data_IF_835745366169
#
_entry.id   IF_835745366169
#
_cell.length_a   1.000
_cell.length_b   1.000
_cell.length_c   1.000
_cell.angle_alpha   90.00
_cell.angle_beta   90.00
_cell.angle_gamma   90.00
#
_symmetry.space_group_name_H-M   'P 1'
#
loop_
_entity.id
_entity.type
_entity.pdbx_description
1 polymer ?
#
# COMPACT_ATOMS: atom_id res chain seq x y z
N UNK A 1 11.12 -3.09 2.81
CA UNK A 1 12.12 -2.09 3.18
C UNK A 1 13.53 -2.45 1.92
N UNK A 2 14.30 -0.86 1.96
CA UNK A 2 15.28 -0.98 0.84
C UNK A 2 15.21 0.41 0.98
N UNK A 3 16.79 0.63 0.98
CA UNK A 3 17.59 1.84 0.70
C UNK A 3 16.94 2.91 -0.20
N UNK A 4 17.50 4.77 -0.66
CA UNK A 4 16.65 5.04 -1.21
C UNK A 4 17.02 4.95 -2.58
N UNK A 5 16.33 5.64 -4.15
CA UNK A 5 16.28 5.15 -5.27
C UNK A 5 16.79 3.83 -5.67
N UNK A 6 15.19 3.27 -5.57
CA UNK A 6 15.35 1.74 -5.41
C UNK A 6 14.57 1.25 -6.78
N UNK A 7 13.99 2.13 -6.70
CA UNK A 7 12.73 1.74 -7.81
C UNK A 7 11.63 0.63 -7.18
N UNK A 8 11.77 0.55 -5.76
CA UNK A 8 10.16 0.20 -4.96
C UNK A 8 9.00 0.85 -5.44
N UNK A 9 9.41 2.48 -5.69
CA UNK A 9 8.33 3.08 -6.11
C UNK A 9 7.73 2.94 -7.28
N UNK A 10 9.13 2.92 -8.60
CA UNK A 10 8.54 2.32 -9.39
C UNK A 10 7.90 1.07 -9.66
N UNK A 11 8.66 -0.01 -8.73
CA UNK A 11 8.13 -1.43 -8.94
C UNK A 11 6.54 -1.24 -8.48
N UNK A 12 6.55 -0.42 -6.94
CA UNK A 12 5.01 -0.44 -6.91
C UNK A 12 3.98 0.50 -8.16
N UNK A 13 4.55 1.21 -8.61
CA UNK A 13 3.88 2.13 -9.71
C UNK A 13 3.59 1.31 -10.70
N UNK A 14 4.47 0.24 -11.00
CA UNK A 14 3.86 -1.35 -12.08
C UNK A 14 2.87 -1.82 -11.73
N UNK A 15 3.32 -1.86 -10.45
CA UNK A 15 2.00 -3.41 -9.65
C UNK A 15 0.85 -2.80 -9.14
N UNK A 16 0.89 -1.34 -9.29
CA UNK A 16 -0.36 -0.63 -9.21
C UNK A 16 -1.17 0.11 -10.61
N UNK A 17 -0.26 -0.28 -11.69
CA UNK A 17 -0.58 -0.03 -13.21
C UNK A 17 -0.56 1.60 -13.20
N UNK A 18 0.17 2.26 -12.79
CA UNK A 18 0.66 3.79 -12.69
C UNK A 18 1.78 4.14 -13.49
N UNK A 19 2.49 3.21 -13.77
CA UNK A 19 3.82 3.30 -14.64
C UNK A 19 3.13 3.54 -16.12
N UNK A 20 3.45 4.40 -16.60
CA UNK A 20 2.97 5.07 -17.90
C UNK A 20 4.04 5.14 -19.34
N UNK A 21 5.52 4.38 -18.92
CA UNK A 21 6.70 4.75 -19.39
C UNK A 21 7.66 3.34 -19.45
N UNK A 22 8.63 3.39 -20.54
CA UNK A 22 9.45 2.00 -20.42
C UNK A 22 8.70 0.79 -20.58
N UNK A 23 9.79 -0.07 -20.60
CA UNK A 23 9.10 -1.47 -20.91
C UNK A 23 8.74 -2.07 -19.65
N UNK A 24 8.05 -3.22 -19.24
CA UNK A 24 7.45 -4.08 -18.44
C UNK A 24 7.32 -5.22 -19.19
N UNK A 25 8.45 -6.28 -18.71
CA UNK A 25 8.35 -7.40 -19.02
C UNK A 25 8.07 -8.52 -17.91
N UNK A 26 6.49 -8.30 -17.78
CA UNK A 26 5.98 -9.42 -16.49
C UNK A 26 4.23 -9.57 -16.75
N UNK A 27 4.17 -10.88 -15.89
CA UNK A 27 2.80 -10.98 -15.68
C UNK A 27 2.40 -10.93 -14.75
N UNK A 28 1.67 -9.96 -13.85
CA UNK A 28 1.03 -9.68 -12.62
C UNK A 28 -0.15 -11.13 -12.88
N UNK A 29 -0.67 -11.85 -11.89
CA UNK A 29 -1.72 -12.41 -11.39
C UNK A 29 -2.61 -12.23 -10.32
N UNK A 30 -3.54 -12.02 -10.26
CA UNK A 30 -4.25 -12.36 -8.92
C UNK A 30 -5.47 -13.51 -8.49
N UNK A 31 -5.20 -14.30 -7.74
CA UNK A 31 -5.67 -15.21 -7.16
C UNK A 31 -5.77 -16.67 -8.24
N UNK A 32 -4.41 -16.42 -9.64
CA UNK A 32 -4.34 -17.05 -10.15
C UNK A 32 -4.68 -16.69 -11.77
N UNK A 33 -5.62 -15.30 -11.75
CA UNK A 33 -5.83 -15.09 -13.49
C UNK A 33 -5.33 -13.85 -12.95
N UNK A 34 -4.93 -13.38 -14.72
CA UNK A 34 -4.19 -12.26 -14.83
C UNK A 34 -5.10 -11.16 -14.38
N UNK A 35 -4.28 -10.10 -14.34
CA UNK A 35 -4.37 -9.04 -13.60
C UNK A 35 -5.23 -8.19 -14.78
N UNK A 36 -6.45 -7.30 -14.77
CA UNK A 36 -6.97 -6.38 -15.70
C UNK A 36 -6.70 -5.12 -14.81
N UNK A 37 -5.74 -4.62 -16.08
CA UNK A 37 -5.34 -2.90 -15.65
C UNK A 37 -6.74 -1.87 -15.36
N UNK A 38 -7.65 -2.29 -16.01
CA UNK A 38 -9.01 -1.63 -16.12
C UNK A 38 -9.42 -1.75 -14.57
N UNK A 39 -9.87 -2.96 -13.95
CA UNK A 39 -10.99 -2.70 -12.84
C UNK A 39 -9.79 -3.02 -11.53
N UNK A 40 -8.66 -3.25 -11.68
CA UNK A 40 -7.82 -3.25 -10.40
C UNK A 40 -8.05 -2.37 -9.03
N UNK A 41 -8.24 -1.44 -9.71
CA UNK A 41 -8.34 -0.25 -8.90
C UNK A 41 -9.58 -0.38 -7.59
N UNK A 42 -10.75 -1.11 -8.36
CA UNK A 42 -11.67 -2.07 -7.52
C UNK A 42 -11.64 -2.49 -6.36
N UNK A 43 -9.94 -3.91 -6.22
CA UNK A 43 -9.50 -4.25 -4.88
C UNK A 43 -8.28 -4.16 -4.81
N UNK A 44 -7.87 -2.88 -5.31
CA UNK A 44 -6.28 -2.17 -5.01
C UNK A 44 -6.48 -1.25 -4.60
N UNK A 45 -5.56 -0.27 -3.69
CA UNK A 45 -5.33 0.57 -2.46
C UNK A 45 -4.32 1.37 -3.23
N UNK A 46 -4.05 2.08 -3.54
CA UNK A 46 -2.57 2.75 -3.25
C UNK A 46 -2.16 4.16 -2.47
N UNK A 47 -1.74 4.11 -1.37
CA UNK A 47 -1.10 4.83 -0.99
C UNK A 47 -0.09 5.44 -1.26
N UNK A 48 -0.11 7.10 -1.82
CA UNK A 48 1.13 7.93 -2.11
C UNK A 48 2.03 8.30 -1.19
N UNK A 49 3.28 8.57 -1.61
CA UNK A 49 4.75 9.09 -0.43
C UNK A 49 4.10 10.27 -0.07
N UNK A 50 3.51 11.51 -0.89
CA UNK A 50 3.19 12.43 -0.69
C UNK A 50 1.51 12.36 -0.39
N UNK A 51 0.89 12.81 0.99
CA UNK A 51 -0.37 12.35 1.22
C UNK A 51 -1.30 14.23 0.05
N UNK A 52 -2.00 13.33 -0.52
CA UNK A 52 -2.65 14.33 -1.52
C UNK A 52 -4.12 14.36 -0.91
N UNK A 53 -4.38 15.49 -0.12
CA UNK A 53 -5.77 15.93 0.02
C UNK A 53 -6.47 17.09 0.05
N UNK A 54 -7.50 17.35 -0.03
CA UNK A 54 -8.15 18.64 0.16
C UNK A 54 -8.15 19.39 1.78
N UNK A 55 -7.51 20.22 1.69
CA UNK A 55 -7.00 21.07 3.05
C UNK A 55 -8.88 21.29 3.72
N UNK A 56 -9.62 21.91 2.99
CA UNK A 56 -10.48 22.80 3.89
C UNK A 56 -11.87 21.50 4.41
N UNK A 57 -11.74 20.25 3.42
CA UNK A 57 -12.27 19.36 4.01
C UNK A 57 -12.28 18.74 5.76
N UNK A 58 -13.03 17.97 6.65
CA UNK A 58 -12.96 17.22 7.70
C UNK A 58 -12.19 15.59 7.27
N UNK A 59 -11.61 15.62 8.49
CA UNK A 59 -11.07 13.98 8.23
C UNK A 59 -12.60 12.91 7.48
N UNK A 60 -13.83 13.25 8.71
CA UNK A 60 -14.81 12.59 8.39
C UNK A 60 -15.44 12.76 6.74
N UNK A 61 -15.33 13.87 6.27
CA UNK A 61 -16.16 14.09 5.03
C UNK A 61 -15.09 13.23 3.90
N UNK A 62 -13.42 13.52 4.17
CA UNK A 62 -12.61 12.65 3.27
C UNK A 62 -12.55 11.31 2.99
N UNK A 63 -12.96 10.88 4.50
CA UNK A 63 -13.63 9.16 4.52
C UNK A 63 -14.81 9.03 3.81
N UNK A 64 -16.27 10.04 4.26
CA UNK A 64 -17.16 9.96 3.40
C UNK A 64 -17.20 9.87 1.71
N UNK A 65 -16.40 11.02 1.38
CA UNK A 65 -16.21 10.92 0.14
C UNK A 65 -15.54 10.09 -1.00
N UNK A 66 -14.02 9.44 0.05
CA UNK A 66 -14.07 7.90 -0.40
C UNK A 66 -14.90 6.72 -0.55
N UNK A 67 -15.52 6.79 0.61
CA UNK A 67 -16.44 5.25 0.52
C UNK A 67 -17.16 5.92 -0.21
N UNK A 68 -17.94 6.99 -0.86
CA UNK A 68 -18.95 7.09 -1.29
C UNK A 68 -18.64 6.40 -3.17
N UNK A 69 -17.30 7.00 -3.26
CA UNK A 69 -16.82 6.62 -5.00
C UNK A 69 -16.33 5.38 -5.01
N UNK A 70 -16.07 4.74 -4.10
CA UNK A 70 -15.30 3.28 -3.59
C UNK A 70 -16.42 1.77 -3.21
N UNK A 71 -17.24 2.39 -2.94
CA UNK A 71 -18.04 1.31 -2.04
C UNK A 71 -19.26 1.17 -3.80
N UNK A 72 -19.77 -0.10 -3.64
CA UNK A 72 -20.73 -0.45 -4.79
C UNK A 72 -22.20 0.54 -4.58
N UNK A 73 -22.81 0.67 -5.33
CA UNK A 73 -24.26 1.57 -5.11
C UNK A 73 -25.07 0.71 -4.46
N UNK A 74 -25.22 -0.39 -4.64
CA UNK A 74 -26.31 -0.95 -3.85
C UNK A 74 -26.17 -1.29 -2.27
N UNK A 75 -24.44 -0.51 -1.47
CA UNK A 75 -24.50 -0.11 -0.42
C UNK A 75 -25.42 1.26 -0.03
N UNK A 76 -26.10 0.81 1.17
CA UNK A 76 -26.75 1.85 1.99
C UNK A 76 -26.13 2.95 2.37
N UNK A 77 -26.67 3.90 2.70
CA UNK A 77 -26.23 4.83 3.64
C UNK A 77 -25.97 4.85 4.85
N UNK A 78 -26.65 4.17 5.21
CA UNK A 78 -26.49 3.75 7.17
C UNK A 78 -25.18 2.65 6.81
N UNK A 79 -25.03 1.57 6.31
CA UNK A 79 -24.00 0.81 6.14
C UNK A 79 -22.53 1.58 5.65
N UNK A 80 -22.53 2.48 4.98
CA UNK A 80 -21.93 3.46 4.58
C UNK A 80 -21.24 4.19 5.63
N UNK A 81 -22.05 4.73 6.83
CA UNK A 81 -21.82 5.26 7.81
C UNK A 81 -21.08 4.45 8.49
N UNK A 82 -21.62 3.11 8.94
CA UNK A 82 -21.07 2.56 9.74
C UNK A 82 -19.19 1.82 9.76
N UNK A 83 -19.29 1.73 8.24
CA UNK A 83 -18.45 1.32 7.40
C UNK A 83 -16.82 2.77 7.95
N UNK A 84 -17.36 3.79 7.15
CA UNK A 84 -16.21 5.06 7.36
C UNK A 84 -16.01 5.38 8.97
N UNK A 85 -17.03 5.34 10.24
CA UNK A 85 -16.54 4.86 11.55
C UNK A 85 -15.46 4.00 12.20
N UNK A 86 -15.99 2.59 11.10
CA UNK A 86 -14.78 1.45 11.45
C UNK A 86 -13.69 1.98 10.99
N UNK A 87 -13.53 2.46 9.85
CA UNK A 87 -12.68 2.86 9.74
C UNK A 87 -11.44 4.27 10.25
N UNK A 88 -12.25 4.69 10.26
CA UNK A 88 -11.74 6.19 11.47
C UNK A 88 -11.46 5.13 12.53
N UNK A 89 -11.99 4.81 13.26
CA UNK A 89 -11.75 3.90 14.83
C UNK A 89 -10.14 3.32 14.40
N UNK A 90 -10.16 2.25 13.65
CA UNK A 90 -9.12 1.76 13.17
C UNK A 90 -7.72 2.53 12.70
N UNK A 91 -8.06 3.61 12.16
CA UNK A 91 -6.90 4.54 11.87
C UNK A 91 -6.88 5.68 13.22
N UNK A 92 -7.38 5.33 13.98
CA UNK A 92 -7.37 6.36 15.82
C UNK A 92 -7.13 7.63 15.23
N UNK A 93 -8.48 7.98 14.28
CA UNK A 93 -8.50 9.16 13.90
C UNK A 93 -10.42 10.11 14.51
N UNK A 94 -10.87 9.12 15.23
CA UNK A 94 -12.30 9.38 16.00
C UNK A 94 -12.06 11.15 16.78
N UNK A 95 -11.20 11.35 17.00
CA UNK A 95 -11.18 12.27 18.08
C UNK A 95 -10.90 13.72 16.96
N UNK A 96 -10.27 12.91 15.83
CA UNK A 96 -10.42 14.28 14.53
C UNK A 96 -11.34 14.32 14.34
N UNK A 97 -12.56 13.56 13.80
CA UNK A 97 -13.42 13.54 12.93
C UNK A 97 -13.98 15.06 12.52
N UNK A 98 -14.24 15.39 13.54
CA UNK A 98 -14.72 16.96 12.57
C UNK A 98 -13.36 18.28 12.51
N UNK A 99 -12.02 17.72 12.58
CA UNK A 99 -10.88 18.59 12.40
C UNK A 99 -10.57 18.48 11.18
N UNK A 100 -10.52 19.98 10.81
CA UNK A 100 -9.63 20.45 9.58
C UNK A 100 -8.52 19.25 8.81
N UNK A 101 -8.54 19.13 7.24
CA UNK A 101 -7.68 18.38 6.75
C UNK A 101 -6.49 19.13 7.41
N UNK A 102 -6.32 20.14 6.47
CA UNK A 102 -5.40 21.22 6.17
C UNK A 102 -4.23 21.29 5.49
N UNK A 103 -3.48 22.10 5.42
CA UNK A 103 -2.18 21.89 4.70
C UNK A 103 -0.53 21.47 5.20
N UNK A 104 -0.41 20.44 4.84
CA UNK A 104 1.15 19.65 5.87
C UNK A 104 1.95 21.02 5.89
N UNK A 105 1.81 20.70 7.37
CA UNK A 105 3.36 21.11 7.63
C UNK A 105 3.09 22.79 7.96
N UNK A 106 1.75 23.36 7.36
CA UNK A 106 1.02 24.74 8.31
C UNK A 106 0.26 24.87 9.04
N UNK A 107 -1.27 24.43 8.66
CA UNK A 107 -2.07 23.71 9.89
C UNK A 107 -3.15 22.60 9.49
N UNK A 108 -4.47 22.70 10.08
CA UNK A 108 -4.70 21.31 10.54
C UNK A 108 -3.85 20.09 11.02
N UNK A 109 -4.01 18.94 10.46
CA UNK A 109 -3.72 17.61 10.87
C UNK A 109 -2.13 17.71 11.07
N UNK A 110 -1.44 16.85 11.96
CA UNK A 110 -0.43 16.84 11.98
C UNK A 110 0.47 16.01 10.77
N UNK A 111 1.81 15.84 10.26
CA UNK A 111 2.38 14.51 9.10
C UNK A 111 1.83 13.39 9.57
N UNK A 112 2.22 13.12 10.72
CA UNK A 112 1.20 11.69 10.90
C UNK A 112 0.06 11.14 10.98
N UNK A 113 -0.99 12.11 11.36
CA UNK A 113 -2.37 12.61 11.12
C UNK A 113 -3.00 12.61 9.51
N UNK A 114 -2.02 13.07 9.00
CA UNK A 114 -2.04 12.97 7.16
C UNK A 114 -2.05 11.30 7.31
N UNK A 115 -1.02 10.97 7.52
CA UNK A 115 -0.97 9.35 6.82
C UNK A 115 -1.81 8.62 7.24
N UNK A 116 -2.17 8.54 8.65
CA UNK A 116 -3.05 8.02 8.90
C UNK A 116 -4.68 8.16 8.10
N UNK A 117 -4.58 9.36 7.83
CA UNK A 117 -5.62 9.91 6.83
C UNK A 117 -5.93 8.91 5.67
N UNK A 118 -4.30 8.99 4.95
CA UNK A 118 -4.02 8.69 3.23
C UNK A 118 -4.22 7.33 3.75
N UNK A 119 -3.79 6.72 4.58
CA UNK A 119 -3.90 4.79 4.81
C UNK A 119 -5.67 5.11 4.82
N UNK A 120 -6.10 5.80 5.94
CA UNK A 120 -7.86 5.45 6.19
C UNK A 120 -8.59 5.42 5.05
N UNK A 121 -8.19 6.33 3.76
CA UNK A 121 -8.53 6.25 2.43
C UNK A 121 -8.81 5.57 1.53
N UNK A 122 -7.41 4.76 1.85
CA UNK A 122 -6.83 4.12 0.43
C UNK A 122 -6.65 2.26 0.97
N UNK A 123 -6.90 1.95 2.19
CA UNK A 123 -6.86 0.84 3.13
C UNK A 123 -7.29 -0.17 2.47
N UNK A 124 -6.87 -1.30 1.44
CA UNK A 124 -6.04 -2.28 1.11
C UNK A 124 -4.13 -2.17 0.55
N UNK A 125 -3.70 -3.07 1.10
CA UNK A 125 -1.69 -2.80 1.09
C UNK A 125 -1.17 -4.03 0.72
N UNK A 126 0.15 -3.74 0.51
CA UNK A 126 1.48 -4.70 0.27
C UNK A 126 3.01 -3.63 -0.03
N UNK A 127 4.21 -4.30 0.21
CA UNK A 127 5.83 -3.66 0.26
C UNK A 127 7.14 -4.24 -0.49
N UNK A 128 8.04 -3.89 -1.09
CA UNK A 128 9.50 -3.98 -1.70
C UNK A 128 10.90 -3.29 -1.75
N UNK A 129 12.03 -3.19 -2.12
CA UNK A 129 13.91 -3.11 -1.82
C UNK A 129 14.16 -2.62 -3.23
N UNK A 130 15.55 -2.29 -3.21
CA UNK A 130 16.26 -1.35 -4.37
C UNK A 130 16.94 -2.46 -5.40
N UNK A 131 16.91 -2.29 -6.66
CA UNK A 131 17.41 -2.56 -7.86
C UNK A 131 16.34 -3.31 -8.42
N UNK A 132 14.83 -3.18 -7.99
CA UNK A 132 13.76 -4.36 -8.50
C UNK A 132 13.77 -5.36 -7.79
N UNK A 133 14.53 -5.57 -7.23
CA UNK A 133 14.70 -7.50 -6.26
C UNK A 133 14.16 -7.43 -5.35
N UNK A 134 13.18 -8.49 -5.05
CA UNK A 134 12.79 -8.69 -3.61
C UNK A 134 13.61 -9.77 -3.04
N UNK A 135 14.10 -8.59 -1.63
CA UNK A 135 14.79 -9.74 -1.01
C UNK A 135 14.49 -10.18 0.52
N UNK A 136 12.93 -9.97 0.82
CA UNK A 136 12.29 -10.87 2.20
C UNK A 136 10.36 -10.63 0.92
N UNK A 137 9.82 -11.94 0.93
CA UNK A 137 8.54 -12.16 0.58
C UNK A 137 8.04 -13.15 1.55
N UNK A 138 7.38 -12.67 2.65
CA UNK A 138 7.04 -13.55 3.84
C UNK A 138 6.15 -12.17 4.80
N UNK A 139 5.57 -13.06 6.24
CA UNK A 139 5.02 -12.82 6.92
C UNK A 139 5.93 -11.89 7.99
N UNK A 140 5.80 -10.62 8.40
CA UNK A 140 6.13 -10.26 9.59
C UNK A 140 6.64 -11.11 10.60
N UNK A 141 5.70 -11.97 11.27
CA UNK A 141 5.12 -12.48 12.68
C UNK A 141 5.31 -11.61 13.96
N UNK A 142 4.82 -12.12 15.03
CA UNK A 142 4.96 -11.38 16.01
C UNK A 142 5.93 -10.28 16.27
N UNK A 143 6.07 -9.31 16.61
CA UNK A 143 7.44 -8.09 16.82
C UNK A 143 8.29 -8.22 15.30
N UNK A 144 8.04 -9.23 14.29
CA UNK A 144 9.34 -9.20 13.47
C UNK A 144 9.50 -10.15 13.27
N UNK A 145 9.41 -11.70 14.30
CA UNK A 145 10.50 -12.28 14.41
C UNK A 145 10.59 -13.17 13.42
N UNK A 146 9.64 -13.26 12.09
CA UNK A 146 10.06 -14.06 11.05
C UNK A 146 11.20 -13.56 10.05
N UNK A 147 11.04 -12.32 9.82
CA UNK A 147 11.74 -11.18 9.17
C UNK A 147 13.23 -11.91 9.93
N UNK A 148 13.39 -11.43 11.10
CA UNK A 148 14.82 -11.45 11.99
C UNK A 148 15.12 -12.97 11.97
N UNK A 149 14.93 -13.70 12.44
CA UNK A 149 15.14 -15.44 11.90
C UNK A 149 16.19 -15.55 10.22
N UNK A 150 15.35 -14.89 9.28
CA UNK A 150 15.70 -15.12 8.16
C UNK A 150 17.12 -14.30 7.79
N UNK A 151 17.17 -13.10 8.18
CA UNK A 151 18.27 -12.63 8.30
C UNK A 151 19.60 -12.53 8.96
N UNK A 152 19.08 -13.22 10.23
CA UNK A 152 20.02 -13.64 11.23
C UNK A 152 20.80 -15.51 10.77
N UNK A 153 19.83 -16.20 9.55
CA UNK A 153 20.54 -17.02 9.26
C UNK A 153 21.64 -16.82 8.20
N UNK A 154 22.06 -15.58 7.70
CA UNK A 154 22.79 -15.55 6.54
C UNK A 154 23.77 -15.15 7.25
N UNK A 155 25.04 -16.06 6.52
CA UNK A 155 26.44 -15.84 7.21
C UNK A 155 26.63 -14.35 7.19
N UNK A 156 27.86 -13.85 8.21
CA UNK A 156 28.27 -12.41 8.60
C UNK A 156 27.33 -11.09 8.52
N UNK A 157 25.87 -11.71 8.77
CA UNK A 157 24.92 -11.10 9.26
C UNK A 157 24.98 -10.69 10.57
N UNK A 158 25.45 -9.63 11.16
CA UNK A 158 25.07 -9.45 12.79
C UNK A 158 24.54 -9.19 13.56
N UNK A 159 24.02 -10.12 14.22
CA UNK A 159 22.37 -10.37 15.25
C UNK A 159 21.71 -8.67 15.62
N UNK A 160 20.75 -9.11 15.75
CA UNK A 160 20.09 -7.93 15.93
C UNK A 160 19.77 -7.60 17.69
N UNK A 161 20.08 -6.12 17.91
CA UNK A 161 20.76 -5.82 19.37
C UNK A 161 18.90 -5.99 20.45
N UNK A 162 18.52 -5.88 21.44
CA UNK A 162 17.39 -6.09 22.26
C UNK A 162 17.24 -4.81 21.77
N UNK A 163 15.54 -4.32 21.78
CA UNK A 163 15.09 -3.64 21.37
C UNK A 163 16.11 -2.65 20.11
N UNK A 164 16.47 -2.67 19.76
CA UNK A 164 16.59 -2.59 18.49
C UNK A 164 15.74 -2.65 16.80
N UNK A 165 15.83 -1.17 16.42
CA UNK A 165 14.90 -1.54 15.28
C UNK A 165 14.44 -2.55 13.72
N UNK A 166 13.96 -3.70 13.98
CA UNK A 166 14.48 -4.48 12.58
C UNK A 166 14.81 -4.18 11.51
N UNK A 167 13.49 -3.35 11.02
CA UNK A 167 13.69 -2.29 9.37
C UNK A 167 15.20 -1.85 9.44
N UNK A 168 15.23 -0.92 10.60
CA UNK A 168 16.66 -0.10 10.37
C UNK A 168 18.05 -1.03 10.49
N UNK A 169 18.09 -2.53 10.96
CA UNK A 169 19.01 -3.28 11.34
C UNK A 169 18.95 -3.80 10.36
N UNK A 170 18.07 -4.50 9.37
CA UNK A 170 18.00 -4.81 7.88
C UNK A 170 18.74 -3.81 6.86
N UNK A 171 18.23 -2.36 6.90
CA UNK A 171 19.10 -1.70 5.53
C UNK A 171 20.43 -1.71 6.15
N UNK A 172 20.66 -1.56 7.34
CA UNK A 172 22.61 -1.49 7.92
C UNK A 172 23.29 -2.79 7.16
N UNK A 173 22.66 -4.09 7.58
CA UNK A 173 23.57 -5.30 7.12
C UNK A 173 22.97 -5.67 5.76
N UNK A 174 22.53 -5.05 4.82
CA UNK A 174 22.27 -5.34 3.45
C UNK A 174 22.64 -4.20 2.51
N UNK A 175 23.87 -3.66 3.39
CA UNK A 175 23.98 -2.03 2.05
C UNK A 175 25.26 -2.49 0.95
N UNK A 176 25.43 -1.55 0.58
CA UNK A 176 26.23 -1.89 -0.87
C UNK A 176 28.30 -2.12 0.15
N UNK A 177 28.11 -1.57 0.77
CA UNK A 177 29.47 -1.16 1.39
C UNK A 177 29.99 -2.63 2.58
N UNK A 178 28.31 -3.15 2.87
CA UNK A 178 29.20 -4.35 3.91
C UNK A 178 28.79 -5.52 2.93
N UNK A 179 28.45 -5.52 1.38
CA UNK A 179 28.53 -6.35 0.34
C UNK A 179 30.08 -6.17 0.01
N UNK A 180 30.42 -5.37 0.13
CA UNK A 180 32.07 -5.18 -0.61
C UNK A 180 32.69 -5.68 0.48
N UNK A 181 32.56 -5.22 1.65
CA UNK A 181 33.26 -5.56 2.50
C UNK A 181 33.38 -7.41 3.20
N UNK A 182 32.25 -7.44 3.01
CA UNK A 182 32.11 -9.60 2.77
C UNK A 182 32.46 -9.87 1.86
N UNK A 183 31.91 -9.60 0.39
CA UNK A 183 32.33 -10.35 -0.99
C UNK A 183 31.44 -11.46 -0.75
N UNK A 184 29.92 -10.72 -0.36
CA UNK A 184 28.39 -11.48 -0.24
C UNK A 184 27.87 -10.47 -1.19
N UNK A 185 27.77 -11.03 -2.05
CA UNK A 185 26.52 -10.71 -3.04
C UNK A 185 24.90 -11.47 -2.56
N UNK A 186 24.12 -10.39 -2.00
CA UNK A 186 22.88 -10.76 -0.99
C UNK A 186 21.55 -11.17 -1.78
N UNK A 187 21.72 -10.38 -3.22
CA UNK A 187 20.74 -11.04 -4.21
C UNK A 187 20.76 -12.18 -4.73
N UNK A 188 22.20 -12.73 -4.32
CA UNK A 188 22.83 -14.20 -5.71
C UNK A 188 22.31 -15.35 -4.21
N UNK A 189 22.78 -14.94 -3.31
CA UNK A 189 22.09 -15.56 -2.05
C UNK A 189 21.30 -15.51 -1.67
N UNK A 190 20.20 -14.44 -2.01
CA UNK A 190 19.13 -15.09 -2.07
C UNK A 190 18.46 -16.08 -3.02
N UNK A 191 18.51 -16.01 -4.49
CA UNK A 191 18.44 -16.88 -5.36
C UNK A 191 19.00 -18.09 -4.86
N UNK A 192 19.68 -18.63 -4.45
CA UNK A 192 19.98 -19.57 -4.22
C UNK A 192 19.24 -20.82 -2.63
N UNK A 193 18.59 -19.85 -2.16
CA UNK A 193 17.98 -20.24 -0.29
C UNK A 193 17.06 -20.52 -0.90
N UNK A 194 16.52 -21.55 0.02
CA UNK A 194 15.22 -22.41 0.14
C UNK A 194 13.78 -21.32 0.24
N UNK A 195 14.36 -20.36 0.69
CA UNK A 195 13.31 -19.22 0.83
C UNK A 195 12.83 -18.86 -0.61
N UNK A 196 13.81 -18.37 -1.68
CA UNK A 196 13.50 -18.42 -2.83
C UNK A 196 12.79 -19.37 -3.88
N UNK A 197 12.96 -20.67 -3.38
CA UNK A 197 13.16 -22.08 -4.12
C UNK A 197 11.42 -22.27 -4.03
N UNK A 198 10.72 -22.00 -2.23
CA UNK A 198 9.69 -22.12 -1.45
C UNK A 198 8.79 -21.19 -2.17
N UNK A 199 9.24 -19.76 -2.16
CA UNK A 199 8.53 -18.43 -3.17
C UNK A 199 8.46 -18.89 -4.54
N UNK A 200 9.13 -19.42 -5.11
CA UNK A 200 8.91 -19.73 -6.63
C UNK A 200 7.65 -21.26 -7.03
N UNK A 201 8.03 -21.83 -6.01
CA UNK A 201 6.92 -22.86 -5.62
C UNK A 201 5.63 -22.36 -5.74
N UNK A 202 5.76 -21.42 -4.61
CA UNK A 202 4.42 -21.15 -4.14
C UNK A 202 3.29 -20.18 -5.23
N UNK A 203 4.77 -19.70 -6.01
CA UNK A 203 4.32 -18.25 -6.99
C UNK A 203 3.13 -19.28 -8.01
N UNK A 204 4.00 -20.51 -8.55
CA UNK A 204 3.62 -21.33 -9.70
C UNK A 204 2.32 -22.29 -8.77
N UNK A 205 1.98 -22.29 -7.80
CA UNK A 205 0.85 -23.40 -6.89
C UNK A 205 -0.24 -21.94 -7.42
N UNK A 206 0.20 -20.92 -6.27
CA UNK A 206 -1.15 -19.77 -6.55
C UNK A 206 -1.43 -18.91 -8.18
N UNK A 207 -0.32 -19.66 -8.91
CA UNK A 207 -0.55 -18.71 -10.47
C UNK A 207 -1.59 -19.68 -11.30
N UNK A 208 -1.98 -20.71 -10.43
CA UNK A 208 -3.45 -21.67 -11.10
C UNK A 208 -4.10 -21.68 -10.41
N UNK A 209 -5.65 -20.95 -10.69
CA UNK A 209 -6.71 -21.02 -10.40
C UNK A 209 -7.86 -22.02 -9.93
N UNK A 210 -7.95 -22.51 -8.08
CA UNK A 210 -8.43 -23.31 -7.82
C UNK A 210 -9.79 -23.46 -8.38
N UNK A 211 -10.09 -24.99 -8.65
CA UNK A 211 -11.22 -25.28 -9.81
C UNK A 211 -12.48 -24.67 -9.37
N UNK A 212 -12.74 -24.52 -8.66
CA UNK A 212 -14.21 -23.80 -7.94
C UNK A 212 -14.24 -22.42 -7.87
N UNK A 213 -12.89 -21.65 -8.13
CA UNK A 213 -13.15 -20.08 -8.14
C UNK A 213 -13.19 -19.80 -9.72
N UNK A 214 -13.67 -18.46 -9.36
CA UNK A 214 -13.93 -17.73 -10.92
C UNK A 214 -13.35 -16.26 -10.42
N UNK A 215 -12.46 -15.61 -11.53
CA UNK A 215 -11.92 -14.35 -11.82
C UNK A 215 -12.86 -13.33 -10.92
N UNK A 216 -12.24 -12.12 -10.36
CA UNK A 216 -12.94 -11.38 -10.38
C UNK A 216 -13.25 -10.61 -11.14
N UNK A 217 -14.65 -10.24 -11.90
CA UNK A 217 -15.09 -9.51 -12.69
C UNK A 217 -15.62 -8.57 -12.02
N UNK A 218 -15.31 -7.34 -12.93
CA UNK A 218 -16.57 -6.18 -12.32
C UNK A 218 -17.26 -5.81 -13.64
N UNK A 219 -18.30 -5.35 -13.77
CA UNK A 219 -18.73 -4.93 -15.09
C UNK A 219 -18.08 -3.59 -15.84
N UNK A 220 -17.92 -2.56 -14.57
CA UNK A 220 -17.85 -1.07 -15.06
C UNK A 220 -16.22 -0.90 -14.54
N UNK A 221 -15.67 -0.01 -15.24
CA UNK A 221 -13.82 0.26 -14.48
C UNK A 221 -14.18 0.79 -12.94
N UNK A 222 -15.36 1.36 -13.07
CA UNK A 222 -15.88 2.37 -11.69
C UNK A 222 -16.83 1.74 -10.57
N UNK A 223 -16.22 1.57 -9.71
CA UNK A 223 -17.77 1.41 -8.87
C UNK A 223 -18.92 1.74 -8.72
N UNK A 224 -18.97 3.65 -9.44
CA UNK A 224 -20.05 4.25 -9.06
C UNK A 224 -20.13 4.98 -10.73
N UNK A 225 -21.56 5.24 -11.27
CA UNK A 225 -21.80 5.96 -12.29
C UNK A 225 -21.15 7.32 -12.40
N UNK A 226 -20.73 7.54 -13.54
CA UNK A 226 -20.47 8.81 -13.92
C UNK A 226 -21.32 10.25 -13.21
N UNK A 227 -22.59 10.22 -13.58
CA UNK A 227 -22.84 11.11 -12.43
C UNK A 227 -23.49 11.09 -11.24
N UNK A 228 -23.22 9.81 -10.52
CA UNK A 228 -22.70 9.85 -8.71
C UNK A 228 -21.07 10.32 -8.52
N UNK A 229 -20.84 10.09 -9.45
CA UNK A 229 -18.56 10.80 -9.29
C UNK A 229 -18.77 12.29 -9.25
N UNK A 230 -19.44 12.42 -10.52
CA UNK A 230 -19.68 13.94 -10.67
C UNK A 230 -20.59 14.99 -9.52
N UNK A 231 -21.49 14.00 -9.19
CA UNK A 231 -21.98 14.74 -7.67
C UNK A 231 -21.03 14.57 -6.67
N UNK A 232 -20.35 13.64 -6.43
CA UNK A 232 -19.56 13.30 -5.27
C UNK A 232 -18.60 14.83 -5.14
N UNK A 233 -17.82 14.51 -6.85
CA UNK A 233 -17.00 15.85 -6.53
C UNK A 233 -17.39 17.01 -6.30
N UNK A 234 -19.06 17.51 -6.83
CA UNK A 234 -19.17 18.54 -6.91
C UNK A 234 -19.79 19.21 -5.29
N UNK A 235 -19.76 18.10 -4.59
CA UNK A 235 -20.72 18.20 -2.96
C UNK A 235 -19.14 18.29 -2.56
N UNK A 236 -18.04 17.92 -2.62
CA UNK A 236 -16.62 18.11 -1.95
C UNK A 236 -15.82 19.39 -2.53
N UNK A 237 -16.25 19.93 -3.70
CA UNK A 237 -15.61 21.01 -4.11
C UNK A 237 -16.60 22.19 -3.20
N UNK A 238 -17.87 21.97 -3.39
CA UNK A 238 -18.82 22.99 -2.83
C UNK A 238 -18.19 23.13 -1.24
N UNK A 239 -18.24 21.96 -0.52
CA UNK A 239 -17.83 21.79 1.29
C UNK A 239 -16.45 22.77 1.10
N UNK A 240 -15.38 22.34 0.29
CA UNK A 240 -14.04 22.80 0.32
C UNK A 240 -14.24 24.55 -0.23
N UNK A 241 -15.09 24.61 -1.27
CA UNK A 241 -15.52 26.49 -1.65
C UNK A 241 -16.11 27.09 -0.13
N UNK A 242 -17.13 26.86 0.18
CA UNK A 242 -17.56 27.83 1.68
C UNK A 242 -16.87 27.81 2.68
N UNK A 243 -15.49 26.72 2.95
CA UNK A 243 -14.93 27.17 3.81
C UNK A 243 -13.15 27.29 3.68
N UNK A 244 -13.06 27.76 2.05
CA UNK A 244 -11.95 28.75 2.07
C UNK A 244 -12.37 29.95 2.24
N UNK A 245 -11.38 30.63 2.81
CA UNK A 245 -11.09 32.24 3.04
C UNK A 245 -10.88 33.09 2.32
N UNK A 246 -10.16 32.64 0.82
CA UNK A 246 -9.89 32.97 -0.14
C UNK A 246 -10.28 32.40 -1.29
#
# INVERSE_FOLDING_TARGET
MGVSGAGKTTLMHVLAGRKTGGYIECSIKISGYPKKQETFAHIFGYCEQNDIHSPYVTVYESLVFSAWLRLPHDVDEKTRKMFVQKVMKLVELTPLRSALVGFPGVNGLSTEQHKRLTIGVELVLVLMKRGGQEIYVGSLGRHSCHLIKYFESIPDVSKIEDGYNPATWMLEVTNSAQEMMSGLDFADLYKKSDLYIRNKVLISELSVPLPVTKDLRFDNQYSQPFWTQCMACLWKQHQSYWRNPT
#
